data_IF_425554984891
#
_entry.id   IF_425554984891
#
_cell.length_a   1.000
_cell.length_b   1.000
_cell.length_c   1.000
_cell.angle_alpha   90.00
_cell.angle_beta   90.00
_cell.angle_gamma   90.00
#
_symmetry.space_group_name_H-M   'P 1'
#
loop_
_entity.id
_entity.type
_entity.pdbx_description
1 polymer ?
#
# COMPACT_ATOMS: atom_id res chain seq x y z
N UNK A 1 13.28 13.29 -1.75
CA UNK A 1 12.09 13.48 -2.85
C UNK A 1 11.09 12.63 -2.06
N UNK A 2 10.28 13.95 -1.69
CA UNK A 2 8.42 13.49 -0.87
C UNK A 2 7.49 12.36 -2.00
N UNK A 3 7.29 11.67 -1.81
CA UNK A 3 6.29 10.97 -2.67
C UNK A 3 4.95 10.64 -2.18
N UNK A 4 4.78 11.47 -1.08
CA UNK A 4 3.18 11.44 0.21
C UNK A 4 2.42 12.15 -0.92
N UNK A 5 1.30 11.48 -0.89
CA UNK A 5 -0.49 11.94 -1.11
C UNK A 5 -1.26 11.74 -0.05
N UNK A 6 -2.42 13.12 -0.50
CA UNK A 6 -3.55 12.93 0.57
C UNK A 6 -4.52 12.53 -0.35
N UNK A 7 -5.19 11.30 -0.12
CA UNK A 7 -6.39 11.55 -0.91
C UNK A 7 -7.88 11.41 -0.30
N UNK A 8 -8.85 11.96 0.09
CA UNK A 8 -10.48 11.80 0.44
C UNK A 8 -9.93 11.65 1.79
N UNK A 9 -8.92 12.54 2.34
CA UNK A 9 -9.03 13.08 3.74
C UNK A 9 -7.40 12.22 4.03
N UNK A 10 -7.22 10.92 3.70
CA UNK A 10 -6.37 10.24 4.22
C UNK A 10 -4.68 10.01 3.65
N UNK A 11 -3.93 9.99 4.69
CA UNK A 11 -2.32 10.27 4.20
C UNK A 11 -1.71 8.85 3.64
N UNK A 12 -1.49 9.38 2.81
CA UNK A 12 -0.58 8.05 2.33
C UNK A 12 1.05 8.73 2.02
N UNK A 13 1.75 7.73 2.52
CA UNK A 13 3.39 7.81 2.34
C UNK A 13 4.12 7.69 0.55
N UNK A 14 3.25 7.12 0.27
CA UNK A 14 3.76 7.19 -1.65
C UNK A 14 1.75 6.93 -1.95
N UNK A 15 2.31 6.84 -3.33
CA UNK A 15 1.03 6.60 -4.28
C UNK A 15 0.51 5.00 -4.44
N UNK A 16 1.54 4.13 -4.12
CA UNK A 16 1.15 2.59 -4.35
C UNK A 16 0.39 1.99 -3.63
N UNK A 17 -0.33 0.95 -4.23
CA UNK A 17 -1.29 0.43 -3.24
C UNK A 17 -1.57 -1.34 -4.10
N UNK A 18 -1.68 -1.75 -2.99
CA UNK A 18 -2.04 -3.21 -3.40
C UNK A 18 -3.81 -3.10 -3.95
N UNK A 19 -4.07 -3.63 -4.87
CA UNK A 19 -5.10 -3.92 -5.41
C UNK A 19 -5.84 -4.85 -4.94
N UNK A 20 -7.04 -5.03 -4.86
CA UNK A 20 -7.84 -6.17 -4.10
C UNK A 20 -8.08 -7.20 -5.15
N UNK A 21 -7.39 -8.52 -5.06
CA UNK A 21 -6.96 -9.59 -6.04
C UNK A 21 -5.84 -10.62 -5.43
N UNK A 22 -5.83 -11.64 -6.30
CA UNK A 22 -4.94 -12.68 -5.75
C UNK A 22 -4.08 -12.05 -4.73
N UNK A 23 -2.85 -11.04 -4.94
CA UNK A 23 -2.29 -10.49 -3.77
C UNK A 23 -2.80 -10.01 -2.67
N UNK A 24 -4.11 -9.52 -2.33
CA UNK A 24 -4.55 -9.19 -1.08
C UNK A 24 -4.93 -10.38 -0.73
N UNK A 25 -5.49 -11.39 -0.66
CA UNK A 25 -6.19 -12.40 -0.38
C UNK A 25 -5.77 -13.18 1.13
N UNK A 26 -4.44 -13.10 0.77
CA UNK A 26 -3.72 -14.00 1.88
C UNK A 26 -3.20 -12.46 3.18
N UNK A 27 -2.76 -12.83 4.30
CA UNK A 27 -2.45 -11.65 5.41
C UNK A 27 -0.97 -12.01 4.95
N UNK A 28 -0.52 -12.66 4.95
CA UNK A 28 1.09 -13.18 4.90
C UNK A 28 1.57 -12.44 3.43
N UNK A 29 0.85 -12.31 2.63
CA UNK A 29 1.10 -11.56 1.26
C UNK A 29 1.49 -9.93 1.57
N UNK A 30 0.31 -9.46 1.73
CA UNK A 30 -0.10 -8.50 2.52
C UNK A 30 0.80 -7.72 3.45
N UNK A 31 1.33 -8.33 4.71
CA UNK A 31 2.20 -8.12 5.39
C UNK A 31 3.63 -8.26 4.86
N UNK A 32 4.10 -8.88 3.53
CA UNK A 32 5.14 -8.64 2.72
C UNK A 32 5.41 -7.56 2.00
N UNK A 33 3.81 -7.18 1.62
CA UNK A 33 4.06 -5.73 0.92
C UNK A 33 4.30 -4.63 1.59
N UNK A 34 3.77 -4.46 2.68
CA UNK A 34 4.09 -3.22 3.66
C UNK A 34 5.84 -3.84 3.95
N UNK A 35 6.08 -4.62 3.99
CA UNK A 35 7.73 -4.81 4.61
C UNK A 35 8.81 -4.50 3.62
N UNK A 36 8.36 -4.37 2.22
CA UNK A 36 8.61 -4.11 1.20
C UNK A 36 8.84 -2.80 0.33
N UNK A 37 8.00 -1.90 1.28
CA UNK A 37 7.48 -0.37 1.38
C UNK A 37 6.47 -0.22 0.50
N UNK A 38 5.92 -1.20 -0.08
CA UNK A 38 4.25 -0.94 -0.92
C UNK A 38 3.37 0.48 0.00
#
# INVERSE_FOLDING_TARGET
MNLSITVNGINFLNPFVLGSGPPGTNARVLAKSFDAGW
#
